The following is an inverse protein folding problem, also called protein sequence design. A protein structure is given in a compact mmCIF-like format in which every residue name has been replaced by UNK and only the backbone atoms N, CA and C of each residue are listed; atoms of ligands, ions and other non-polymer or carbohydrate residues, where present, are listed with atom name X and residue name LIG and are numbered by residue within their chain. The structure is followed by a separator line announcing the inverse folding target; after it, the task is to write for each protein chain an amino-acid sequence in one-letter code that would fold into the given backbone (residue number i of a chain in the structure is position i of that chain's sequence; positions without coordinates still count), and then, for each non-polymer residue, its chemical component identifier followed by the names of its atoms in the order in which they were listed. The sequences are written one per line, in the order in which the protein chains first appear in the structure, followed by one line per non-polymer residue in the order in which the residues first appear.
data_IF_088659311546
#
_entry.id   IF_088659311546
#
_cell.length_a   1.000
_cell.length_b   1.000
_cell.length_c   1.000
_cell.angle_alpha   90.00
_cell.angle_beta   90.00
_cell.angle_gamma   90.00
#
_symmetry.space_group_name_H-M   'P 1'
#
loop_
_entity.id
_entity.type
_entity.pdbx_description
1 polymer ?
#
# COMPACT_ATOMS: atom_id res chain seq x y z
N UNK A 1 -18.60 14.36 14.23
CA UNK A 1 -17.60 15.52 12.76
C UNK A 1 -16.23 14.59 12.99
N UNK A 2 -15.46 13.80 12.50
CA UNK A 2 -14.50 13.36 12.23
C UNK A 2 -13.40 14.39 11.44
N UNK A 3 -12.42 14.32 12.36
CA UNK A 3 -11.13 15.56 12.24
C UNK A 3 -10.39 15.29 10.72
N UNK A 4 -10.27 16.26 10.05
CA UNK A 4 -9.49 16.52 9.37
C UNK A 4 -8.27 17.24 9.29
N UNK A 5 -7.74 16.55 10.94
CA UNK A 5 -6.77 17.53 11.24
C UNK A 5 -5.16 16.76 11.12
N UNK A 6 -5.21 15.07 10.06
CA UNK A 6 -4.10 14.95 10.12
C UNK A 6 -3.43 14.65 8.15
N UNK A 7 -4.34 15.81 7.66
CA UNK A 7 -3.97 16.21 6.01
C UNK A 7 -2.64 17.15 5.96
N UNK A 8 -1.58 16.56 5.99
CA UNK A 8 -0.01 17.46 6.29
C UNK A 8 0.08 17.84 4.43
N UNK A 9 -0.08 19.32 4.52
CA UNK A 9 0.14 19.79 2.78
C UNK A 9 1.52 19.75 3.11
N UNK A 10 1.99 19.19 1.83
CA UNK A 10 3.07 19.02 1.11
C UNK A 10 3.44 19.86 -0.34
N UNK A 11 4.25 21.12 -0.10
CA UNK A 11 4.69 22.04 -0.79
C UNK A 11 5.41 21.62 -2.03
N UNK A 12 5.03 21.68 -3.21
CA UNK A 12 6.39 21.48 -4.13
C UNK A 12 7.35 21.87 -4.17
N UNK A 13 8.50 21.24 -5.03
CA UNK A 13 10.15 21.49 -4.78
C UNK A 13 10.45 21.87 -3.60
N UNK A 14 9.94 20.81 -2.38
CA UNK A 14 10.53 20.92 -1.29
C UNK A 14 11.32 19.99 -1.06
N UNK A 15 12.41 19.59 -0.23
CA UNK A 15 12.84 18.23 0.22
C UNK A 15 12.05 17.10 0.90
N UNK A 16 10.86 17.37 1.76
CA UNK A 16 9.77 16.65 1.81
C UNK A 16 8.67 16.17 0.43
N UNK A 17 8.90 16.83 -0.39
CA UNK A 17 7.84 16.56 -1.70
C UNK A 17 8.61 15.39 -2.40
N UNK A 18 10.36 15.85 -2.77
CA UNK A 18 10.98 14.61 -3.01
C UNK A 18 11.09 13.29 -2.60
N UNK A 19 11.15 13.53 -0.82
CA UNK A 19 10.95 12.31 -0.05
C UNK A 19 9.86 11.48 -0.55
N UNK A 20 8.41 12.26 -0.66
CA UNK A 20 7.03 11.45 -1.10
C UNK A 20 6.95 11.26 -2.16
N UNK A 21 7.64 11.63 -2.88
CA UNK A 21 8.08 11.28 -4.67
C UNK A 21 8.82 9.99 -5.04
N UNK A 22 9.65 9.96 -3.71
CA UNK A 22 10.42 8.55 -4.03
C UNK A 22 10.36 7.63 -3.12
N UNK A 23 9.07 7.83 -1.56
CA UNK A 23 8.16 6.50 -1.38
C UNK A 23 7.31 5.82 -2.10
N UNK A 24 6.43 6.93 -3.05
CA UNK A 24 5.71 6.35 -3.59
C UNK A 24 6.01 5.65 -4.90
N UNK A 25 7.37 6.22 -5.48
CA UNK A 25 7.73 5.17 -6.24
C UNK A 25 8.60 3.54 -5.99
N UNK A 26 9.01 4.08 -4.82
CA UNK A 26 9.18 2.76 -4.11
C UNK A 26 8.22 1.89 -3.51
N UNK A 27 6.79 2.39 -3.58
CA UNK A 27 5.59 1.77 -3.13
C UNK A 27 4.93 0.85 -4.47
N UNK A 28 5.24 1.69 -5.30
CA UNK A 28 4.64 1.66 -7.11
C UNK A 28 5.44 0.43 -7.63
N UNK A 29 6.53 -0.07 -7.11
CA UNK A 29 7.55 -1.11 -7.44
C UNK A 29 7.40 -2.14 -7.02
N UNK A 30 6.95 -2.03 -5.40
CA UNK A 30 6.56 -3.47 -4.83
C UNK A 30 5.51 -4.02 -4.84
N UNK A 31 4.30 -3.25 -5.40
CA UNK A 31 2.88 -3.00 -5.88
C UNK A 31 3.31 -3.94 -7.13
N UNK A 32 3.71 -3.51 -8.09
CA UNK A 32 3.92 -4.09 -9.38
C UNK A 32 4.28 -5.26 -9.34
N UNK A 33 5.65 -6.08 -7.98
CA UNK A 33 6.16 -6.95 -8.09
C UNK A 33 4.82 -7.83 -7.13
N UNK A 34 4.38 -7.60 -6.25
CA UNK A 34 2.86 -7.84 -5.49
C UNK A 34 2.02 -8.76 -6.83
N UNK A 35 2.04 -7.98 -7.66
CA UNK A 35 0.53 -8.28 -8.90
C UNK A 35 1.44 -9.23 -9.58
N UNK A 36 2.95 -9.54 -9.98
CA UNK A 36 3.06 -10.69 -10.59
C UNK A 36 3.08 -12.15 -9.97
N UNK A 37 2.75 -12.07 -8.67
CA UNK A 37 2.68 -13.23 -7.76
C UNK A 37 0.86 -14.31 -7.85
N UNK A 38 0.97 -14.75 -7.29
CA UNK A 38 -0.67 -15.65 -7.49
C UNK A 38 -0.81 -16.17 -5.73
N UNK A 39 -1.84 -16.52 -5.63
CA UNK A 39 -2.17 -16.95 -3.70
C UNK A 39 -1.82 -17.95 -3.58
N UNK A 40 -0.85 -18.60 -4.26
CA UNK A 40 -0.13 -19.51 -3.47
C UNK A 40 1.48 -19.11 -3.43
N UNK A 41 1.50 -18.22 -3.81
CA UNK A 41 3.22 -17.28 -3.48
C UNK A 41 2.88 -16.41 -1.84
N UNK A 42 2.05 -17.01 -0.50
CA UNK A 42 1.94 -16.61 0.46
C UNK A 42 3.45 -15.91 1.19
N UNK A 43 3.93 -16.84 1.22
CA UNK A 43 5.52 -16.31 1.66
C UNK A 43 5.68 -15.03 1.07
N UNK A 44 6.09 -15.02 -0.56
CA UNK A 44 6.83 -14.29 -1.41
C UNK A 44 5.67 -12.28 -0.89
N UNK A 45 4.54 -13.07 -0.84
CA UNK A 45 3.55 -11.87 -0.50
C UNK A 45 3.86 -11.42 0.59
N UNK A 46 4.12 -11.94 1.31
CA UNK A 46 4.38 -11.43 3.25
C UNK A 46 5.28 -10.71 3.33
N UNK A 47 6.39 -11.01 2.30
CA UNK A 47 7.68 -10.38 2.19
C UNK A 47 7.56 -9.32 1.56
N UNK A 48 7.09 -9.20 0.29
CA UNK A 48 6.72 -7.88 -0.25
C UNK A 48 5.99 -7.08 0.43
N UNK A 49 4.92 -7.27 0.55
CA UNK A 49 4.07 -6.45 1.59
C UNK A 49 4.61 -6.09 3.16
N UNK A 50 5.40 -6.76 3.27
CA UNK A 50 6.27 -6.20 4.48
C UNK A 50 6.91 -5.20 4.67
N UNK A 51 7.43 -5.25 3.37
CA UNK A 51 8.95 -4.21 2.59
C UNK A 51 7.65 -3.01 2.91
N UNK A 52 6.46 -3.34 1.95
CA UNK A 52 6.17 -1.77 1.60
C UNK A 52 5.23 -1.17 2.49
N UNK A 53 4.74 -1.91 3.46
CA UNK A 53 4.44 -1.32 4.95
C UNK A 53 5.30 -0.75 5.90
N UNK A 54 6.79 -1.15 5.76
CA UNK A 54 8.02 -1.12 6.79
C UNK A 54 7.94 -1.62 8.34
N UNK A 55 6.87 -2.88 8.16
CA UNK A 55 6.39 -3.55 9.45
C UNK A 55 6.13 -5.02 9.25
N UNK A 56 6.65 -5.79 9.89
CA UNK A 56 6.21 -7.21 10.22
C UNK A 56 4.65 -7.87 10.05
N UNK A 57 4.56 -8.39 8.78
CA UNK A 57 3.00 -9.11 8.76
C UNK A 57 3.10 -10.27 9.36
N UNK A 58 1.81 -10.69 9.62
CA UNK A 58 1.48 -11.86 10.60
C UNK A 58 1.58 -13.07 9.69
N UNK A 59 1.83 -14.32 9.51
CA UNK A 59 1.72 -15.53 8.85
C UNK A 59 0.40 -15.44 8.42
N UNK A 60 -0.47 -15.35 9.00
CA UNK A 60 -2.21 -15.29 8.76
C UNK A 60 -2.39 -14.43 7.91
N UNK A 61 -1.85 -13.73 7.56
CA UNK A 61 -2.29 -12.30 5.69
C UNK A 61 -2.02 -12.96 4.58
N UNK A 62 -3.03 -12.88 4.15
CA UNK A 62 -3.35 -12.96 2.92
C UNK A 62 -3.72 -11.73 1.81
N UNK A 63 -3.03 -11.74 0.64
CA UNK A 63 -3.38 -10.79 0.07
C UNK A 63 -3.40 -11.52 -1.61
N UNK A 64 -4.66 -11.17 -2.10
CA UNK A 64 -5.04 -11.94 -3.28
C UNK A 64 -4.58 -10.89 -4.55
N UNK A 65 -3.80 -11.00 -5.46
CA UNK A 65 -3.23 -9.91 -6.19
C UNK A 65 -4.94 -10.42 -7.69
N UNK A 66 -4.79 -8.87 -8.47
CA UNK A 66 -3.87 -7.63 -8.16
C UNK A 66 -4.42 -6.97 -6.80
N UNK A 67 -3.95 -5.92 -6.41
CA UNK A 67 -3.66 -4.69 -5.08
C UNK A 67 -3.06 -3.62 -5.87
N UNK A 68 -3.92 -2.24 -5.35
CA UNK A 68 -3.21 -1.40 -6.01
C UNK A 68 -3.37 -0.03 -4.58
N UNK A 69 -2.42 0.49 -4.29
CA UNK A 69 -1.76 1.41 -3.41
C UNK A 69 -1.10 2.86 -4.05
N UNK A 70 -1.52 3.95 -3.41
CA UNK A 70 -1.09 4.89 -3.71
C UNK A 70 0.74 5.60 -2.80
N UNK A 71 0.50 4.78 -2.09
CA UNK A 71 1.82 4.97 -1.28
C UNK A 71 1.58 3.71 -0.01
N UNK A 72 2.88 3.22 0.44
CA UNK A 72 3.41 2.11 1.19
C UNK A 72 3.23 2.42 3.06
N UNK A 73 4.40 3.44 3.25
CA UNK A 73 4.84 3.72 4.69
C UNK A 73 3.23 4.24 5.33
N UNK A 74 2.39 4.96 5.09
CA UNK A 74 0.91 5.31 5.17
C UNK A 74 0.03 4.43 5.56
N UNK A 75 0.08 3.39 5.09
CA UNK A 75 -0.99 1.93 4.97
C UNK A 75 -0.92 1.90 6.61
N UNK A 76 -1.56 1.75 7.25
CA UNK A 76 -1.74 0.60 8.32
C UNK A 76 -2.82 -0.21 8.28
N UNK A 77 -2.49 -1.64 8.09
CA UNK A 77 -3.24 -2.26 7.83
C UNK A 77 -3.81 -3.24 9.55
N UNK A 78 -5.00 -2.84 9.69
CA UNK A 78 -5.68 -3.37 11.03
C UNK A 78 -5.41 -4.67 11.06
N UNK A 79 -5.28 -5.14 12.41
CA UNK A 79 -5.77 -6.57 12.71
C UNK A 79 -6.76 -7.10 12.45
N UNK A 80 -7.32 -7.76 11.53
CA UNK A 80 -8.78 -8.28 11.19
C UNK A 80 -9.51 -7.83 9.99
N UNK A 81 -8.88 -7.21 8.73
CA UNK A 81 -9.54 -7.19 7.90
C UNK A 81 -9.43 -8.16 6.66
N UNK A 82 -10.68 -8.98 7.16
CA UNK A 82 -11.01 -10.09 6.08
C UNK A 82 -11.58 -9.32 4.81
N UNK A 83 -11.96 -10.24 3.99
CA UNK A 83 -12.17 -9.92 2.26
C UNK A 83 -13.48 -9.14 2.50
N UNK A 84 -13.88 -8.21 2.27
CA UNK A 84 -15.10 -7.89 2.12
C UNK A 84 -15.23 -6.31 1.23
N UNK A 85 -15.29 -6.35 0.05
CA UNK A 85 -15.42 -4.67 -1.21
C UNK A 85 -14.61 -4.78 -1.71
N UNK A 86 -14.84 -5.50 -2.86
CA UNK A 86 -14.09 -5.42 -4.44
C UNK A 86 -15.55 -4.89 -4.99
N UNK A 87 -15.93 -3.21 -5.07
CA UNK A 87 -16.18 -2.62 -5.91
C UNK A 87 -15.64 -1.30 -6.33
N UNK A 88 -14.84 -1.35 -7.35
CA UNK A 88 -15.38 0.03 -8.41
C UNK A 88 -15.21 1.14 -7.99
N UNK A 89 -13.73 1.59 -8.71
CA UNK A 89 -13.21 2.90 -8.65
C UNK A 89 -12.62 3.21 -10.28
N UNK A 90 -13.39 3.15 -11.40
CA UNK A 90 -13.16 3.51 -12.39
C UNK A 90 -12.23 5.12 -12.60
N UNK A 91 -11.08 4.74 -12.79
CA UNK A 91 -10.11 6.14 -12.72
C UNK A 91 -10.49 6.96 -14.43
N UNK A 92 -11.40 8.59 -13.89
CA UNK A 92 -11.63 9.10 -14.98
C UNK A 92 -10.24 9.94 -16.15
N UNK A 93 -9.95 9.39 -17.13
CA UNK A 93 -9.25 10.14 -18.10
C UNK A 93 -10.06 9.54 -19.43
#
# INVERSE_FOLDING_TARGET
MSNLEDAKIILSKTPESAAMVTNIKRAMAITAKLNCLTFNDADAIRALFSELISKKVDESFLLIPPFYTAGGNEISVGYNVGSSGLSHLQGQL
#
